data_IF_497269591566
#
_entry.id   IF_497269591566
#
_cell.length_a   1.000
_cell.length_b   1.000
_cell.length_c   1.000
_cell.angle_alpha   90.00
_cell.angle_beta   90.00
_cell.angle_gamma   90.00
#
_symmetry.space_group_name_H-M   'P 1'
#
loop_
_entity.id
_entity.type
_entity.pdbx_description
1 polymer ?
#
# COMPACT_ATOMS: atom_id res chain seq x y z
N UNK A 1 -14.43 -0.69 11.45
CA UNK A 1 -14.45 -0.46 12.83
C UNK A 1 -15.85 0.23 13.25
N UNK A 2 -15.67 1.49 13.84
CA UNK A 2 -16.48 2.49 14.07
C UNK A 2 -17.73 2.74 13.50
N UNK A 3 -17.69 2.51 12.38
CA UNK A 3 -19.07 2.65 11.31
C UNK A 3 -19.86 1.32 10.97
N UNK A 4 -19.25 0.16 11.30
CA UNK A 4 -19.55 -1.07 11.26
C UNK A 4 -19.25 -1.50 13.22
N UNK A 5 -19.57 -0.40 14.30
CA UNK A 5 -20.25 -0.52 15.36
C UNK A 5 -18.88 -1.65 16.29
N UNK A 6 -17.95 -1.19 15.60
CA UNK A 6 -16.87 -2.27 16.38
C UNK A 6 -15.39 -1.31 16.43
N UNK A 7 -14.81 -1.74 17.56
CA UNK A 7 -13.57 -1.36 17.85
C UNK A 7 -12.12 -2.85 17.69
N UNK A 8 -11.38 -2.47 17.04
CA UNK A 8 -10.08 -3.75 17.22
C UNK A 8 -9.71 -4.13 18.46
N UNK A 9 -9.49 -5.15 18.66
CA UNK A 9 -8.28 -5.80 19.64
C UNK A 9 -7.17 -5.25 19.15
N UNK A 10 -6.29 -4.41 19.16
CA UNK A 10 -5.18 -4.01 19.08
C UNK A 10 -4.14 -4.54 19.36
N UNK A 11 -3.39 -5.49 19.28
CA UNK A 11 -2.54 -6.48 20.25
C UNK A 11 -0.54 -6.10 20.09
N UNK A 12 -0.91 -5.70 18.52
CA UNK A 12 0.73 -5.20 18.04
C UNK A 12 0.33 -3.94 17.26
N UNK A 13 1.45 -2.69 17.58
CA UNK A 13 1.16 -1.58 16.53
C UNK A 13 2.95 -1.48 16.26
N UNK A 14 3.07 -1.17 15.00
CA UNK A 14 4.14 -0.75 14.00
C UNK A 14 4.27 -0.14 13.50
N UNK A 15 5.04 0.54 13.03
CA UNK A 15 5.12 1.65 11.29
C UNK A 15 5.74 0.51 10.56
N UNK A 16 6.22 -0.40 10.86
CA UNK A 16 7.58 -1.27 10.58
C UNK A 16 6.26 -2.50 9.45
N UNK A 17 6.56 -2.09 8.16
CA UNK A 17 5.77 -3.42 7.11
C UNK A 17 5.91 -4.39 7.42
N UNK A 18 7.23 -4.71 7.65
CA UNK A 18 8.39 -6.10 7.26
C UNK A 18 8.16 -6.74 8.87
N UNK A 19 8.11 -6.43 10.15
CA UNK A 19 7.77 -6.45 11.40
C UNK A 19 5.95 -6.91 11.40
N UNK A 20 5.19 -6.07 10.65
CA UNK A 20 3.78 -6.46 10.56
C UNK A 20 3.85 -7.87 9.85
N UNK A 21 4.36 -7.98 9.04
CA UNK A 21 4.46 -9.53 8.05
C UNK A 21 5.15 -10.20 9.05
N UNK A 22 6.13 -10.36 9.53
CA UNK A 22 6.67 -11.26 10.07
C UNK A 22 5.65 -12.33 11.30
N UNK A 23 5.09 -10.80 11.90
CA UNK A 23 3.76 -11.18 13.12
C UNK A 23 2.66 -11.96 12.11
N UNK A 24 2.54 -11.92 10.78
CA UNK A 24 1.68 -12.29 10.62
C UNK A 24 2.06 -13.99 10.20
N UNK A 25 3.30 -13.93 9.15
CA UNK A 25 3.79 -14.82 9.18
C UNK A 25 4.28 -15.90 9.83
N UNK A 26 4.06 -15.99 11.33
CA UNK A 26 4.41 -16.37 12.31
C UNK A 26 3.02 -17.11 12.95
N UNK A 27 1.67 -16.47 12.71
CA UNK A 27 0.76 -16.75 13.07
C UNK A 27 0.21 -15.80 14.37
N UNK A 28 0.89 -15.28 14.71
CA UNK A 28 0.59 -14.54 15.90
C UNK A 28 -0.69 -13.57 15.60
N UNK A 29 -0.87 -13.12 14.25
CA UNK A 29 -1.64 -11.67 14.12
C UNK A 29 -2.03 -11.75 12.86
N UNK A 30 -3.39 -10.95 12.58
CA UNK A 30 -3.85 -10.50 11.24
C UNK A 30 -3.67 -9.25 11.12
N UNK A 31 -3.72 -8.57 9.70
CA UNK A 31 -3.47 -7.45 9.60
C UNK A 31 -3.95 -6.06 8.36
N UNK A 32 -4.44 -5.18 8.03
CA UNK A 32 -4.91 -4.89 6.89
C UNK A 32 -3.55 -4.44 6.56
N UNK A 33 -2.74 -4.91 5.01
CA UNK A 33 -2.01 -4.31 4.29
C UNK A 33 -2.50 -3.53 3.36
N UNK A 34 -1.76 -2.22 2.88
CA UNK A 34 -1.72 -1.55 1.65
C UNK A 34 -1.46 -2.98 0.65
N UNK A 35 -2.60 -2.82 -1.01
CA UNK A 35 -2.24 -3.33 -1.75
C UNK A 35 -0.48 -3.87 -2.38
N UNK A 36 -0.01 -2.73 -2.34
CA UNK A 36 1.06 -2.46 -3.08
C UNK A 36 2.13 -3.31 -2.42
N UNK A 37 1.32 -4.03 -1.39
CA UNK A 37 2.55 -5.17 -0.64
C UNK A 37 2.42 -6.42 -1.32
N UNK A 38 1.21 -6.47 -1.74
CA UNK A 38 1.30 -7.95 -3.04
C UNK A 38 2.11 -7.92 -3.52
N UNK A 39 2.99 -6.94 -3.97
CA UNK A 39 4.05 -6.79 -4.79
C UNK A 39 5.22 -7.92 -4.53
N UNK A 40 5.01 -8.07 -3.29
CA UNK A 40 5.96 -9.29 -2.45
C UNK A 40 5.57 -10.46 -2.17
N UNK A 41 5.34 -11.55 -3.33
CA UNK A 41 5.15 -13.19 -3.14
C UNK A 41 5.35 -13.53 -1.88
N UNK A 42 4.78 -13.78 -0.66
CA UNK A 42 4.83 -14.40 0.68
C UNK A 42 3.85 -15.52 -0.01
N UNK A 43 4.52 -16.63 0.06
CA UNK A 43 3.40 -18.31 0.13
C UNK A 43 2.76 -18.28 1.37
N UNK A 44 3.18 -18.10 2.54
CA UNK A 44 2.63 -18.24 3.41
C UNK A 44 1.60 -17.04 3.88
N UNK A 45 1.59 -15.85 3.05
CA UNK A 45 0.02 -14.71 3.71
C UNK A 45 -1.02 -15.74 2.59
N UNK A 46 -1.91 -15.66 4.10
CA UNK A 46 -3.27 -16.01 3.13
C UNK A 46 -3.95 -14.15 2.95
N UNK A 47 -3.95 -13.94 1.90
CA UNK A 47 -4.60 -12.42 1.73
C UNK A 47 -6.50 -12.62 0.79
N UNK A 48 -6.93 -11.49 2.13
CA UNK A 48 -8.90 -11.45 1.76
C UNK A 48 -8.95 -10.13 1.47
N UNK A 49 -9.56 -9.82 0.49
CA UNK A 49 -10.23 -8.36 -0.04
C UNK A 49 -11.29 -8.27 1.17
N UNK A 50 -11.44 -6.99 2.30
CA UNK A 50 -11.71 -6.63 3.06
C UNK A 50 -12.77 -5.38 3.01
N UNK A 51 -12.39 -4.75 2.09
CA UNK A 51 -13.31 -3.15 1.84
C UNK A 51 -12.62 -2.70 0.23
N UNK A 52 -13.93 -2.43 -0.56
CA UNK A 52 -13.62 -1.68 -2.02
C UNK A 52 -13.01 -0.41 -1.70
N UNK A 53 -12.55 0.38 -1.05
CA UNK A 53 -12.45 1.48 -1.06
C UNK A 53 -10.58 1.56 -0.77
N UNK A 54 -10.34 2.32 -1.90
CA UNK A 54 -9.05 2.33 -1.97
C UNK A 54 -8.23 3.75 -2.01
N UNK A 55 -7.25 3.81 -1.77
CA UNK A 55 -6.13 4.91 -1.55
C UNK A 55 -5.28 5.21 -3.01
N UNK A 56 -5.65 6.75 -3.35
CA UNK A 56 -4.85 7.00 -4.04
C UNK A 56 -3.60 7.58 -3.98
N UNK A 57 -2.42 6.98 -5.00
CA UNK A 57 -0.61 6.97 -4.71
C UNK A 57 -0.85 7.92 -6.18
N UNK A 58 0.18 8.91 -5.83
CA UNK A 58 0.65 9.87 -6.92
C UNK A 58 2.04 10.86 -6.79
N UNK A 59 2.31 11.12 -8.00
CA UNK A 59 3.69 11.70 -7.69
C UNK A 59 3.34 13.14 -8.01
N UNK A 60 4.02 13.76 -6.75
CA UNK A 60 3.88 15.77 -6.89
C UNK A 60 5.44 16.14 -7.09
N UNK A 61 5.55 17.57 -7.99
CA UNK A 61 6.35 18.17 -7.74
C UNK A 61 6.53 19.51 -7.89
N UNK A 62 7.31 20.42 -8.05
CA UNK A 62 7.30 21.82 -7.85
C UNK A 62 6.62 21.83 -9.53
N UNK A 63 5.77 22.71 -9.87
CA UNK A 63 5.66 23.38 -11.03
C UNK A 63 6.55 23.75 -11.85
N UNK A 64 7.39 24.35 -11.32
CA UNK A 64 8.69 25.14 -11.77
C UNK A 64 9.42 24.06 -12.67
N UNK A 65 9.40 22.42 -11.81
CA UNK A 65 10.44 21.73 -11.98
C UNK A 65 9.66 20.37 -13.39
N UNK A 66 8.59 20.80 -13.69
CA UNK A 66 7.38 19.78 -14.59
C UNK A 66 8.28 19.18 -16.27
N UNK A 67 9.38 20.00 -16.25
CA UNK A 67 9.99 19.90 -17.47
C UNK A 67 10.72 19.63 -17.74
N UNK A 68 11.68 19.39 -16.20
CA UNK A 68 13.27 18.95 -15.74
C UNK A 68 13.37 17.45 -16.58
N UNK A 69 14.48 17.29 -17.16
CA UNK A 69 14.57 16.16 -17.42
C UNK A 69 14.32 14.44 -16.93
N UNK A 70 15.14 15.09 -15.37
CA UNK A 70 15.06 14.48 -14.61
C UNK A 70 13.63 13.94 -14.00
N UNK A 71 12.80 14.43 -13.52
CA UNK A 71 11.61 14.71 -13.14
C UNK A 71 10.85 13.80 -14.40
N UNK A 72 11.11 14.14 -15.15
CA UNK A 72 9.88 13.47 -16.31
C UNK A 72 10.32 12.04 -16.69
N UNK A 73 11.97 11.24 -16.61
CA UNK A 73 12.40 9.85 -16.71
C UNK A 73 11.78 9.34 -15.73
N UNK A 74 11.78 9.83 -14.03
CA UNK A 74 11.69 9.38 -13.25
C UNK A 74 9.88 8.82 -13.64
N UNK A 75 9.23 10.19 -13.33
CA UNK A 75 7.06 10.23 -13.65
C UNK A 75 7.51 8.69 -14.92
N UNK A 76 8.28 8.99 -16.14
CA UNK A 76 7.97 8.03 -17.19
C UNK A 76 8.30 6.62 -16.63
N UNK A 77 9.48 6.65 -15.56
CA UNK A 77 9.63 4.78 -15.38
C UNK A 77 8.47 4.81 -14.33
N UNK A 78 8.22 5.47 -13.55
CA UNK A 78 6.85 4.89 -12.54
C UNK A 78 5.59 4.82 -13.24
N UNK A 79 5.29 5.71 -14.36
CA UNK A 79 4.17 5.66 -15.18
C UNK A 79 4.35 3.60 -15.61
N UNK A 80 5.32 3.64 -16.43
CA UNK A 80 5.32 2.50 -17.26
C UNK A 80 5.48 0.77 -16.01
N UNK A 81 5.46 1.07 -14.65
CA UNK A 81 5.11 -0.36 -13.64
C UNK A 81 4.00 0.07 -12.95
N UNK A 82 4.04 1.20 -12.79
CA UNK A 82 1.96 1.40 -11.81
C UNK A 82 0.87 0.63 -12.51
N UNK A 83 0.30 0.11 -11.48
CA UNK A 83 -0.38 -0.67 -11.54
C UNK A 83 -1.62 0.30 -12.36
N UNK A 84 -2.54 -0.29 -13.23
CA UNK A 84 -3.88 1.00 -13.95
C UNK A 84 -4.78 1.54 -12.77
N UNK A 85 -5.20 0.36 -12.02
CA UNK A 85 -6.13 0.79 -10.96
C UNK A 85 -5.42 1.56 -9.54
N UNK A 86 -4.28 2.05 -10.26
CA UNK A 86 -3.68 3.13 -8.65
C UNK A 86 -3.82 4.22 -9.63
N UNK A 87 -4.60 4.66 -10.67
CA UNK A 87 -5.06 6.21 -10.83
C UNK A 87 -5.88 6.75 -10.72
N UNK A 88 -6.02 8.22 -10.29
CA UNK A 88 -6.62 9.11 -9.47
C UNK A 88 -7.69 9.41 -10.55
N UNK A 89 -9.10 9.33 -10.11
CA UNK A 89 -10.11 10.20 -11.40
C UNK A 89 -9.93 11.28 -11.76
#
# INVERSE_FOLDING_TARGET
CRRAGFEPDVRFETDDLEAQIALIESGNAVAILPDLMRVRRRPDLRVIDVDSRRRSVFTATRVALRHTPAIRACREALAAVAPKDLAVP
#
